data_IF_690216892691
#
_entry.id   IF_690216892691
#
_cell.length_a   1.000
_cell.length_b   1.000
_cell.length_c   1.000
_cell.angle_alpha   90.00
_cell.angle_beta   90.00
_cell.angle_gamma   90.00
#
_symmetry.space_group_name_H-M   'P 1'
#
loop_
_entity.id
_entity.type
_entity.pdbx_description
1 polymer ?
#
# COMPACT_ATOMS: atom_id res chain seq x y z
N UNK A 1 -1.09 -7.14 7.73
CA UNK A 1 -0.33 -6.54 7.11
C UNK A 1 1.16 -7.23 7.65
N UNK A 2 1.50 -6.82 8.96
CA UNK A 2 2.58 -6.92 9.71
C UNK A 2 2.87 -8.49 9.33
N UNK A 3 2.09 -9.74 9.30
CA UNK A 3 2.23 -11.10 9.29
C UNK A 3 3.02 -11.48 8.12
N UNK A 4 2.39 -10.49 7.18
CA UNK A 4 3.01 -11.03 5.72
C UNK A 4 4.48 -10.00 5.62
N UNK A 5 4.88 -9.04 6.11
CA UNK A 5 5.70 -8.13 6.98
C UNK A 5 7.13 -9.48 7.28
N UNK A 6 6.32 -10.15 8.05
CA UNK A 6 7.24 -10.90 9.14
C UNK A 6 7.60 -12.17 8.44
N UNK A 7 6.72 -12.32 7.26
CA UNK A 7 7.11 -13.83 6.45
C UNK A 7 7.79 -13.13 5.24
N UNK A 8 7.97 -12.42 5.21
CA UNK A 8 8.80 -11.45 4.23
C UNK A 8 10.36 -11.09 4.59
N UNK A 9 9.96 -11.26 5.91
CA UNK A 9 11.60 -11.20 6.80
C UNK A 9 12.05 -9.79 7.26
N UNK A 10 11.17 -8.83 6.55
CA UNK A 10 11.03 -6.90 7.15
C UNK A 10 10.20 -6.71 8.05
N UNK A 11 8.98 -7.37 9.04
CA UNK A 11 8.55 -7.13 9.69
C UNK A 11 9.99 -5.87 10.75
N UNK A 12 10.79 -6.04 11.38
CA UNK A 12 11.64 -5.58 12.01
C UNK A 12 12.38 -4.36 11.36
N UNK A 13 12.49 -3.94 10.12
CA UNK A 13 12.74 -3.04 9.35
C UNK A 13 11.77 -2.24 9.43
N UNK A 14 9.83 -2.54 9.31
CA UNK A 14 9.48 -1.52 9.17
C UNK A 14 9.01 -1.00 11.00
N UNK A 15 9.42 -2.17 12.02
CA UNK A 15 8.81 -1.42 13.32
C UNK A 15 9.71 -0.35 13.59
N UNK A 16 11.31 -0.63 12.98
CA UNK A 16 12.16 0.53 12.88
C UNK A 16 11.84 2.15 13.04
N UNK A 17 11.06 2.20 12.02
CA UNK A 17 10.48 3.31 11.23
C UNK A 17 8.63 3.53 11.89
N UNK A 18 8.74 2.63 12.36
CA UNK A 18 7.18 2.98 12.81
C UNK A 18 7.04 3.51 13.91
N UNK A 19 5.81 4.35 14.41
CA UNK A 19 5.15 4.51 15.63
C UNK A 19 4.84 3.18 16.21
N UNK A 20 5.04 2.57 17.59
CA UNK A 20 4.65 1.33 18.30
C UNK A 20 2.82 1.46 18.56
N UNK A 21 2.51 -0.18 18.66
CA UNK A 21 1.01 -0.14 19.15
C UNK A 21 0.74 1.13 20.44
N UNK A 22 1.11 1.21 21.08
CA UNK A 22 1.34 1.67 22.31
C UNK A 22 0.95 2.99 22.13
N UNK A 23 1.65 3.77 21.47
CA UNK A 23 1.25 5.36 21.32
C UNK A 23 0.68 6.08 20.30
N UNK A 24 0.06 5.27 19.43
CA UNK A 24 -1.44 4.70 18.74
C UNK A 24 -2.46 5.12 19.00
N UNK A 25 -2.85 4.61 20.07
CA UNK A 25 -4.07 4.01 21.12
C UNK A 25 -5.31 5.36 20.98
N UNK A 26 -4.77 6.36 21.01
CA UNK A 26 -5.75 6.87 21.19
C UNK A 26 -6.54 8.22 19.98
N UNK A 27 -7.34 8.20 20.28
CA UNK A 27 -8.59 8.87 19.54
C UNK A 27 -9.43 9.96 20.23
N UNK A 28 -8.42 11.64 20.28
CA UNK A 28 -8.92 12.52 20.86
C UNK A 28 -10.36 13.05 20.23
N UNK A 29 -11.47 13.26 20.53
CA UNK A 29 -12.53 14.04 19.95
C UNK A 29 -12.35 15.72 20.73
N UNK A 30 -12.04 16.56 20.51
CA UNK A 30 -12.12 17.66 20.43
C UNK A 30 -11.98 19.12 19.92
N UNK A 31 -12.23 20.57 20.32
CA UNK A 31 -12.71 21.68 19.74
C UNK A 31 -11.66 22.43 18.88
N UNK A 32 -10.45 21.91 20.01
CA UNK A 32 -9.07 22.24 18.96
C UNK A 32 -7.85 21.47 19.90
N UNK A 33 -7.12 21.66 19.18
CA UNK A 33 -5.86 20.76 19.84
C UNK A 33 -5.21 21.04 21.21
N UNK A 34 -5.40 22.62 21.33
CA UNK A 34 -4.78 23.12 22.57
C UNK A 34 -7.13 23.72 23.45
N UNK A 35 -7.81 23.17 22.61
CA UNK A 35 -8.94 23.24 23.39
C UNK A 35 -9.38 22.07 24.35
N UNK A 36 -10.96 22.35 24.74
CA UNK A 36 -11.77 21.35 25.81
C UNK A 36 -11.61 19.82 24.68
N UNK A 37 -11.36 18.86 25.24
CA UNK A 37 -11.52 17.77 25.17
C UNK A 37 -13.00 16.79 25.41
N UNK A 38 -13.70 16.71 24.00
CA UNK A 38 -15.26 16.10 24.54
C UNK A 38 -14.92 14.39 24.59
N UNK A 39 -14.20 13.89 24.20
CA UNK A 39 -14.19 12.91 24.55
C UNK A 39 -12.78 11.68 23.88
N UNK A 40 -12.85 10.70 24.29
CA UNK A 40 -11.86 9.69 23.64
C UNK A 40 -12.08 8.21 23.71
N UNK A 41 -11.92 7.54 22.42
CA UNK A 41 -11.39 6.47 22.13
C UNK A 41 -10.68 6.06 22.15
N UNK A 42 -9.99 4.75 22.63
CA UNK A 42 -9.32 3.92 23.36
C UNK A 42 -9.09 2.80 21.67
N UNK A 43 -8.68 3.10 20.97
CA UNK A 43 -8.79 2.67 19.38
C UNK A 43 -7.18 1.49 19.37
N UNK A 44 -7.88 0.96 17.91
CA UNK A 44 -6.81 -0.18 17.14
C UNK A 44 -6.66 -0.99 18.66
N UNK A 45 -7.25 -1.35 19.47
CA UNK A 45 -6.96 -2.37 20.44
C UNK A 45 -6.24 -2.39 21.87
N UNK A 46 -6.04 -0.93 22.12
CA UNK A 46 -5.24 -0.41 22.90
C UNK A 46 -6.52 -0.24 24.57
N UNK A 47 -7.64 -0.20 24.15
CA UNK A 47 -8.58 -0.92 25.74
C UNK A 47 -7.97 -2.36 26.61
N UNK A 48 -7.77 -1.89 27.58
CA UNK A 48 -8.14 -2.89 28.26
C UNK A 48 -8.57 -4.53 27.93
N UNK A 49 -9.89 -4.40 27.84
CA UNK A 49 -10.73 -5.21 27.75
C UNK A 49 -10.59 -5.67 26.29
N UNK A 50 -9.76 -5.30 25.60
CA UNK A 50 -9.74 -5.53 23.99
C UNK A 50 -8.36 -6.20 23.82
N UNK A 51 -7.13 -5.71 24.29
CA UNK A 51 -6.01 -5.60 24.42
C UNK A 51 -5.50 -7.32 24.26
N UNK A 52 -6.08 -8.30 25.12
CA UNK A 52 -5.63 -9.61 25.34
C UNK A 52 -6.40 -10.13 23.62
N UNK A 53 -7.45 -10.21 23.17
CA UNK A 53 -7.77 -10.12 21.96
C UNK A 53 -7.15 -10.04 20.56
N UNK A 54 -6.15 -9.15 20.82
CA UNK A 54 -5.36 -8.55 19.93
C UNK A 54 -4.14 -9.54 20.20
N UNK A 55 -3.72 -9.52 20.90
CA UNK A 55 -2.47 -10.34 21.01
C UNK A 55 -2.49 -11.28 21.07
N UNK A 56 -3.70 -12.07 21.12
CA UNK A 56 -3.93 -13.61 20.97
C UNK A 56 -4.60 -13.93 19.28
N UNK A 57 -4.86 -12.96 18.62
CA UNK A 57 -5.07 -13.17 17.43
C UNK A 57 -4.16 -12.86 16.65
N UNK A 58 -3.24 -12.33 17.03
CA UNK A 58 -1.14 -12.72 15.78
C UNK A 58 -0.49 -12.61 16.79
N UNK A 59 0.70 -13.00 16.17
CA UNK A 59 1.85 -12.51 16.75
C UNK A 59 2.49 -11.06 16.62
N UNK A 60 1.60 -10.52 15.71
CA UNK A 60 2.15 -9.13 15.19
C UNK A 60 0.97 -7.70 15.94
N UNK A 61 1.10 -6.65 16.14
CA UNK A 61 0.39 -5.47 16.42
C UNK A 61 0.09 -4.76 15.68
N UNK A 62 -0.68 -3.62 15.50
CA UNK A 62 -0.84 -2.55 14.53
C UNK A 62 0.57 -1.56 15.19
N UNK A 63 1.06 -0.76 14.08
CA UNK A 63 1.86 0.01 14.00
C UNK A 63 1.42 1.23 13.03
N UNK A 64 1.85 2.62 13.50
CA UNK A 64 2.02 3.78 12.63
C UNK A 64 2.85 4.03 11.43
N UNK A 65 3.05 3.41 10.21
CA UNK A 65 4.38 3.91 9.21
C UNK A 65 3.68 4.69 8.16
N UNK A 66 3.71 6.34 7.93
CA UNK A 66 3.74 6.41 6.94
C UNK A 66 4.26 6.02 5.68
N UNK A 67 3.69 5.84 4.24
CA UNK A 67 4.03 5.11 3.06
C UNK A 67 5.10 5.74 2.63
N UNK A 68 5.30 7.12 2.59
CA UNK A 68 6.72 7.59 2.64
C UNK A 68 8.13 6.88 3.25
N UNK A 69 7.61 6.72 4.16
CA UNK A 69 8.98 5.37 4.97
C UNK A 69 8.66 3.66 4.62
N UNK A 70 7.67 3.18 4.45
CA UNK A 70 7.30 1.96 4.01
C UNK A 70 7.57 1.46 2.68
N UNK A 71 7.02 2.35 1.62
CA UNK A 71 7.38 2.04 0.22
C UNK A 71 8.43 2.29 -0.36
N UNK A 72 9.97 3.25 0.40
CA UNK A 72 11.44 2.41 0.15
C UNK A 72 11.48 0.97 0.82
N UNK A 73 11.25 0.51 1.61
CA UNK A 73 11.43 -0.65 2.75
C UNK A 73 11.49 -1.34 1.45
N UNK A 74 10.01 -1.63 0.83
CA UNK A 74 9.42 -2.57 0.00
C UNK A 74 10.27 -2.21 -1.56
N UNK A 75 10.22 -1.36 -1.87
CA UNK A 75 11.13 -1.56 -2.67
C UNK A 75 12.79 -1.84 -3.02
N UNK A 76 13.07 -1.64 -2.07
CA UNK A 76 14.60 -1.79 -1.26
C UNK A 76 15.09 -3.51 -1.65
N UNK A 77 13.77 -4.06 -0.68
CA UNK A 77 13.77 -5.42 -0.45
C UNK A 77 13.00 -6.43 -1.40
N UNK A 78 12.66 -5.63 -2.15
CA UNK A 78 12.10 -6.74 -3.84
C UNK A 78 13.67 -6.35 -4.47
N UNK A 79 14.18 -5.29 -4.75
CA UNK A 79 15.09 -5.42 -5.46
C UNK A 79 16.37 -6.06 -5.37
N UNK A 80 16.65 -6.16 -4.12
CA UNK A 80 17.57 -6.70 -3.62
C UNK A 80 17.57 -8.38 -3.64
N UNK A 81 15.92 -8.55 -3.58
CA UNK A 81 15.21 -9.88 -4.21
C UNK A 81 15.37 -10.22 -5.71
N UNK A 82 16.50 -9.46 -6.59
CA UNK A 82 16.32 -9.79 -7.46
C UNK A 82 14.90 -8.87 -8.59
N UNK A 83 14.12 -8.49 -7.99
CA UNK A 83 13.14 -7.75 -8.88
C UNK A 83 13.45 -6.58 -9.40
N UNK A 84 13.08 -6.29 -10.98
CA UNK A 84 14.19 -5.06 -11.72
C UNK A 84 12.73 -3.98 -11.71
N UNK A 85 13.11 -2.71 -10.62
CA UNK A 85 12.27 -1.70 -10.64
C UNK A 85 12.62 -0.62 -11.34
N UNK A 86 11.81 -0.06 -12.37
CA UNK A 86 12.05 0.85 -13.54
C UNK A 86 11.02 1.72 -13.04
N UNK A 87 11.57 3.13 -12.44
CA UNK A 87 10.86 4.04 -12.16
C UNK A 87 10.26 5.09 -13.22
N UNK A 88 9.89 6.13 -13.40
CA UNK A 88 9.75 7.08 -14.32
C UNK A 88 9.26 6.64 -15.40
N UNK A 89 8.69 5.18 -15.31
CA UNK A 89 8.46 4.21 -16.87
C UNK A 89 6.68 4.16 -16.71
N UNK A 90 5.92 4.93 -17.33
CA UNK A 90 4.44 4.85 -17.53
C UNK A 90 3.57 3.88 -18.61
N UNK A 91 2.78 2.91 -18.13
CA UNK A 91 2.21 2.12 -18.81
C UNK A 91 0.90 2.91 -19.81
N UNK A 92 1.34 3.19 -21.22
CA UNK A 92 0.14 3.35 -22.18
C UNK A 92 -0.84 2.36 -22.69
N UNK A 93 -0.53 1.00 -23.03
CA UNK A 93 -1.57 0.29 -23.68
C UNK A 93 -1.14 -1.42 -23.40
N UNK A 94 -1.33 -2.33 -23.74
CA UNK A 94 -1.43 -3.76 -23.95
C UNK A 94 -1.77 -4.69 -24.99
N UNK A 95 -1.01 -5.51 -25.23
CA UNK A 95 -2.20 -6.40 -26.22
C UNK A 95 -1.82 -7.70 -25.72
N UNK A 96 -2.35 -8.73 -25.97
CA UNK A 96 -2.31 -9.98 -25.25
C UNK A 96 -2.43 -11.33 -26.16
N UNK A 97 -1.78 -12.11 -26.77
CA UNK A 97 -2.15 -13.15 -26.83
C UNK A 97 -1.77 -14.80 -26.50
N UNK A 98 -1.86 -15.90 -27.00
CA UNK A 98 -2.14 -17.31 -26.43
C UNK A 98 -0.26 -17.75 -25.50
N UNK A 99 0.28 -16.19 -25.32
CA UNK A 99 1.95 -16.91 -24.97
C UNK A 99 2.07 -16.04 -23.72
N UNK A 100 1.41 -14.63 -23.92
CA UNK A 100 1.78 -14.13 -23.12
C UNK A 100 1.21 -12.31 -23.16
N UNK A 101 1.81 -11.25 -22.79
CA UNK A 101 0.90 -9.87 -22.74
C UNK A 101 2.59 -9.09 -22.99
N UNK A 102 2.10 -8.13 -24.60
CA UNK A 102 3.10 -7.25 -24.91
C UNK A 102 2.31 -5.90 -24.35
N UNK A 103 3.33 -5.36 -23.51
CA UNK A 103 3.23 -3.63 -22.70
C UNK A 103 4.13 -2.62 -23.27
N UNK A 104 3.43 -1.55 -24.27
CA UNK A 104 4.00 -0.40 -24.37
C UNK A 104 4.09 0.55 -22.97
N UNK A 105 4.75 0.82 -22.59
CA UNK A 105 5.69 2.17 -21.82
C UNK A 105 5.96 2.88 -22.56
N UNK A 106 6.23 4.09 -21.64
CA UNK A 106 6.55 5.40 -22.13
C UNK A 106 7.80 5.75 -21.14
N UNK A 107 9.23 5.55 -21.44
CA UNK A 107 10.43 6.36 -20.57
C UNK A 107 10.25 7.56 -20.37
N UNK A 108 9.71 8.56 -19.51
CA UNK A 108 9.61 9.49 -19.33
C UNK A 108 10.48 10.92 -19.09
N UNK A 109 11.66 9.88 -18.71
CA UNK A 109 12.83 10.84 -18.46
C UNK A 109 13.39 10.59 -19.73
N UNK A 110 13.58 9.81 -20.74
CA UNK A 110 14.35 9.76 -22.17
C UNK A 110 13.16 10.31 -23.75
N UNK A 111 11.99 10.48 -22.88
CA UNK A 111 10.65 10.45 -23.63
C UNK A 111 10.89 8.85 -24.86
N UNK A 112 11.29 8.20 -24.49
CA UNK A 112 10.87 7.40 -25.50
C UNK A 112 10.24 6.23 -25.25
N UNK A 113 8.99 5.71 -26.29
CA UNK A 113 8.44 4.08 -25.96
C UNK A 113 9.06 3.27 -26.26
N UNK A 114 9.11 2.00 -25.88
CA UNK A 114 9.00 0.55 -25.85
C UNK A 114 8.45 -0.48 -25.90
N UNK A 115 8.64 -1.43 -25.61
CA UNK A 115 7.49 -2.64 -25.64
C UNK A 115 8.06 -3.42 -24.49
N UNK A 116 7.77 -4.43 -23.42
CA UNK A 116 8.12 -5.43 -22.46
C UNK A 116 7.01 -6.79 -22.65
N UNK A 117 7.45 -7.19 -23.24
CA UNK A 117 6.92 -9.00 -22.89
C UNK A 117 7.06 -9.66 -21.73
N UNK A 118 5.83 -10.02 -21.20
CA UNK A 118 5.44 -10.43 -20.15
C UNK A 118 4.58 -11.56 -20.35
N UNK A 119 4.40 -12.79 -19.32
CA UNK A 119 3.64 -14.13 -19.18
C UNK A 119 2.02 -13.31 -18.76
N UNK A 120 2.71 -12.47 -17.68
CA UNK A 120 1.30 -12.10 -17.12
C UNK A 120 1.70 -10.37 -16.56
N UNK A 121 0.43 -9.66 -16.33
CA UNK A 121 0.49 -7.90 -16.18
C UNK A 121 -0.38 -8.08 -15.16
N UNK A 122 0.35 -7.20 -14.03
CA UNK A 122 -0.48 -7.05 -12.82
C UNK A 122 -0.65 -5.47 -12.64
N UNK A 123 -2.08 -5.42 -12.30
CA UNK A 123 -2.92 -3.95 -12.88
C UNK A 123 -2.82 -3.61 -11.14
N UNK A 124 -1.47 -3.11 -11.06
CA UNK A 124 -1.26 -2.06 -9.47
C UNK A 124 -1.54 -0.88 -9.49
N UNK A 125 -1.97 -0.02 -11.03
CA UNK A 125 -1.71 1.80 -11.12
C UNK A 125 -2.69 2.22 -10.43
N UNK A 126 -3.31 2.13 -9.33
CA UNK A 126 -3.58 3.07 -8.37
C UNK A 126 -5.53 3.03 -8.65
N UNK A 127 -6.24 3.58 -7.91
CA UNK A 127 -7.71 3.89 -7.85
C UNK A 127 -8.25 4.47 -9.73
N UNK A 128 -7.49 5.08 -10.07
CA UNK A 128 -7.90 5.24 -11.56
C UNK A 128 -7.30 4.36 -12.64
N UNK A 129 -7.19 3.17 -12.40
CA UNK A 129 -6.49 2.37 -13.06
C UNK A 129 -6.92 2.28 -14.26
N UNK A 130 -5.59 2.43 -15.31
CA UNK A 130 -5.55 2.50 -16.63
C UNK A 130 -5.38 1.07 -17.56
N UNK A 131 -5.01 0.52 -16.30
CA UNK A 131 -5.11 -1.01 -16.60
C UNK A 131 -6.36 -1.70 -16.71
N UNK A 132 -6.83 -1.76 -15.55
CA UNK A 132 -8.45 -1.80 -15.63
C UNK A 132 -9.31 -1.62 -17.04
N UNK A 133 -9.37 0.10 -17.08
CA UNK A 133 -9.96 0.96 -18.12
C UNK A 133 -9.67 0.08 -19.45
N UNK A 134 -8.70 0.03 -19.74
CA UNK A 134 -8.30 -1.12 -20.77
C UNK A 134 -9.05 -2.27 -21.50
N UNK A 135 -8.97 -3.16 -20.25
CA UNK A 135 -9.87 -4.51 -20.39
C UNK A 135 -10.86 -4.35 -19.89
N UNK A 136 -11.71 -2.93 -19.86
CA UNK A 136 -13.22 -2.98 -19.66
C UNK A 136 -13.70 -3.62 -18.15
N UNK A 137 -12.78 -3.53 -17.57
CA UNK A 137 -13.82 -4.22 -15.94
C UNK A 137 -14.75 -3.71 -15.57
N UNK A 138 -16.14 -4.06 -15.10
CA UNK A 138 -17.33 -3.53 -14.40
C UNK A 138 -16.67 -2.95 -13.61
N UNK A 139 -16.77 -1.88 -13.03
CA UNK A 139 -17.46 -1.19 -11.79
C UNK A 139 -18.59 -1.05 -11.43
N UNK A 140 -18.76 -1.47 -9.71
CA UNK A 140 -20.21 -1.26 -9.42
C UNK A 140 -20.14 -0.28 -8.29
N UNK A 141 -20.88 0.81 -7.88
CA UNK A 141 -21.14 1.93 -7.08
C UNK A 141 -20.45 3.55 -7.92
N UNK A 142 -20.75 4.12 -6.93
CA UNK A 142 -20.48 5.43 -7.31
C UNK A 142 -19.08 6.14 -6.81
N UNK A 143 -18.63 6.62 -8.13
CA UNK A 143 -17.37 7.07 -8.21
C UNK A 143 -17.38 8.39 -7.99
N UNK A 144 -16.28 9.01 -7.39
CA UNK A 144 -16.05 10.34 -6.86
C UNK A 144 -16.46 10.95 -5.57
N UNK A 145 -17.25 10.15 -4.66
CA UNK A 145 -17.65 10.29 -3.75
C UNK A 145 -16.59 10.01 -2.44
N UNK A 146 -16.27 11.78 -2.46
CA UNK A 146 -15.21 12.62 -1.03
C UNK A 146 -13.81 12.29 -2.09
N UNK A 147 -13.72 12.13 -2.92
CA UNK A 147 -12.08 12.36 -3.50
C UNK A 147 -11.17 11.62 -4.39
N UNK A 148 -11.74 10.58 -4.50
CA UNK A 148 -11.50 9.02 -5.03
C UNK A 148 -11.08 9.45 -6.54
#
# INVERSE_FOLDING_TARGET
TMEIFRDLGIEDQVLAEATPHHMIGDTVFCTSIAGEEIGRILTWGNHPSRHADYELASPSLNCDIPQTYLEPILVKNATIRGTQSQFSTEYLSHTQDGEGVNVRVLNRLLGTEYTIRVKYLIGADGARSKVAADLQLPYEGQMDVAGS
#
